data_IF_311188323242
#
_entry.id   IF_311188323242
#
_cell.length_a   1.000
_cell.length_b   1.000
_cell.length_c   1.000
_cell.angle_alpha   90.00
_cell.angle_beta   90.00
_cell.angle_gamma   90.00
#
_symmetry.space_group_name_H-M   'P 1'
#
loop_
_entity.id
_entity.type
_entity.pdbx_description
1 polymer ?
#
# COMPACT_ATOMS: atom_id res chain seq x y z
N UNK A 1 5.04 -18.54 -8.69
CA UNK A 1 6.08 -17.23 -8.54
C UNK A 1 5.68 -16.25 -7.40
N UNK A 2 6.22 -16.19 -6.52
CA UNK A 2 6.22 -14.86 -5.83
C UNK A 2 5.76 -13.60 -6.08
N UNK A 3 5.96 -12.46 -5.64
CA UNK A 3 5.33 -11.10 -6.57
C UNK A 3 5.16 -10.49 -5.24
N UNK A 4 6.41 -9.71 -4.96
CA UNK A 4 6.27 -8.38 -3.96
C UNK A 4 5.73 -7.10 -4.32
N UNK A 5 4.86 -6.43 -3.79
CA UNK A 5 4.81 -5.45 -4.31
C UNK A 5 5.46 -4.32 -2.92
N UNK A 6 6.08 -3.17 -3.25
CA UNK A 6 6.71 -2.02 -2.70
C UNK A 6 6.18 -0.79 -3.39
N UNK A 7 5.13 -0.07 -1.87
CA UNK A 7 4.73 0.92 -2.28
C UNK A 7 5.35 1.69 -1.29
N UNK A 8 5.67 2.90 -1.91
CA UNK A 8 5.89 4.06 -0.95
C UNK A 8 4.85 5.12 -1.00
N UNK A 9 4.41 5.33 0.48
CA UNK A 9 3.67 5.99 0.84
C UNK A 9 4.19 7.48 1.70
N UNK A 10 3.49 8.74 1.14
CA UNK A 10 3.82 9.89 1.58
C UNK A 10 2.19 10.39 1.36
N UNK A 11 2.05 10.89 2.60
CA UNK A 11 0.43 11.85 2.76
C UNK A 11 -0.73 11.21 2.36
N UNK A 12 -0.43 9.86 2.18
CA UNK A 12 -1.40 9.05 1.21
C UNK A 12 -3.09 8.50 2.87
N UNK A 13 -2.77 9.21 3.93
CA UNK A 13 -3.97 8.87 5.12
C UNK A 13 -5.30 8.42 4.28
N UNK A 14 -6.12 9.84 3.51
CA UNK A 14 -7.06 8.83 2.91
C UNK A 14 -7.46 7.90 2.09
N UNK A 15 -5.97 7.33 0.72
CA UNK A 15 -6.19 6.50 -0.01
C UNK A 15 -5.57 5.30 0.14
N UNK A 16 -4.55 5.55 0.96
CA UNK A 16 -3.71 3.98 1.48
C UNK A 16 -4.58 2.62 1.85
N UNK A 17 -5.92 2.99 2.49
CA UNK A 17 -6.60 2.29 2.61
C UNK A 17 -7.60 1.26 1.45
N UNK A 18 -7.56 2.53 0.49
CA UNK A 18 -8.68 1.66 -0.93
C UNK A 18 -7.40 1.26 -1.31
N UNK A 19 -5.96 2.02 -2.14
CA UNK A 19 -4.73 0.63 -2.51
C UNK A 19 -4.55 -0.44 -2.05
N UNK A 20 -4.64 -0.81 -1.09
CA UNK A 20 -4.86 -1.76 -0.34
C UNK A 20 -5.80 -3.27 -0.26
N UNK A 21 -6.91 -2.27 -0.86
CA UNK A 21 -8.04 -3.24 -0.72
C UNK A 21 -8.69 -3.51 -2.33
N UNK A 22 -8.00 -2.67 -3.20
CA UNK A 22 -8.05 -2.83 -4.34
C UNK A 22 -7.03 -3.98 -5.04
N UNK A 23 -5.55 -3.81 -4.26
CA UNK A 23 -4.93 -5.01 -4.26
C UNK A 23 -4.92 -5.93 -3.78
N UNK A 24 -5.86 -6.51 -2.91
CA UNK A 24 -6.28 -7.75 -2.69
C UNK A 24 -7.50 -8.10 -2.90
N UNK A 25 -8.52 -7.48 -3.73
CA UNK A 25 -9.02 -7.47 -4.54
C UNK A 25 -8.80 -8.09 -5.75
N UNK A 26 -7.73 -7.39 -6.79
CA UNK A 26 -7.28 -7.48 -8.00
C UNK A 26 -5.99 -8.37 -8.44
N UNK A 27 -5.36 -8.47 -7.12
CA UNK A 27 -3.75 -9.03 -7.43
C UNK A 27 -3.39 -9.82 -6.19
N UNK A 28 -4.35 -11.32 -5.78
CA UNK A 28 -4.40 -11.72 -4.42
C UNK A 28 -3.26 -12.32 -4.23
N UNK A 29 -2.59 -12.59 -5.55
CA UNK A 29 -1.21 -13.24 -5.46
C UNK A 29 0.37 -12.78 -5.23
N UNK A 30 -0.16 -11.03 -4.82
CA UNK A 30 1.26 -9.81 -4.48
C UNK A 30 0.97 -10.07 -3.22
N UNK A 31 1.99 -9.73 -2.72
CA UNK A 31 2.41 -9.38 -1.26
C UNK A 31 2.57 -8.15 -1.09
N UNK A 32 1.44 -7.23 -0.57
CA UNK A 32 1.93 -5.38 -0.57
C UNK A 32 2.85 -5.38 0.04
N UNK A 33 4.43 -4.87 0.25
CA UNK A 33 4.62 -4.18 1.66
C UNK A 33 4.42 -2.48 1.29
N UNK A 34 4.08 -1.42 2.11
CA UNK A 34 4.09 -0.63 2.13
C UNK A 34 5.19 0.23 3.07
N UNK A 35 5.86 1.13 2.68
CA UNK A 35 6.59 2.02 3.23
C UNK A 35 6.44 3.09 3.27
N UNK A 36 6.31 3.95 4.23
CA UNK A 36 5.93 5.56 5.15
C UNK A 36 7.25 5.99 4.44
N UNK A 37 7.31 7.09 3.99
CA UNK A 37 8.00 7.72 3.02
C UNK A 37 7.98 9.18 4.01
N UNK A 38 8.29 9.25 5.08
CA UNK A 38 8.36 9.93 5.68
C UNK A 38 7.13 11.08 6.13
N UNK A 39 5.56 10.12 5.77
CA UNK A 39 4.53 11.34 6.11
C UNK A 39 4.19 11.94 7.29
N UNK A 40 3.75 13.50 6.80
CA UNK A 40 3.31 14.20 8.15
C UNK A 40 1.83 14.27 8.94
N UNK A 41 0.80 12.86 7.77
CA UNK A 41 -0.43 12.87 8.70
C UNK A 41 -0.51 11.47 8.88
N UNK A 42 -1.87 11.01 8.90
CA UNK A 42 -2.17 10.04 9.60
C UNK A 42 -1.63 8.66 8.90
N UNK A 43 -0.85 8.48 7.56
CA UNK A 43 -0.32 7.18 6.83
C UNK A 43 -0.01 6.22 7.73
N UNK A 44 -0.79 5.30 8.12
CA UNK A 44 -0.49 4.22 8.92
C UNK A 44 -1.07 2.39 8.74
#
# INVERSE_FOLDING_TARGET
MKILIVIPAFNEAENIGNVISDLKQHFPEGVPVIINDGSSDDTS
#
